data_IF_597719261727
#
_entry.id   IF_597719261727
#
_cell.length_a   1.000
_cell.length_b   1.000
_cell.length_c   1.000
_cell.angle_alpha   90.00
_cell.angle_beta   90.00
_cell.angle_gamma   90.00
#
_symmetry.space_group_name_H-M   'P 1'
#
loop_
_entity.id
_entity.type
_entity.pdbx_description
1 polymer ?
#
# COMPACT_ATOMS: atom_id res chain seq x y z
N UNK A 1 37.04 -91.86 -7.74
CA UNK A 1 35.87 -91.80 -9.32
C UNK A 1 35.60 -90.25 -9.74
N UNK A 2 36.68 -89.79 -10.72
CA UNK A 2 36.10 -88.98 -11.80
C UNK A 2 36.10 -87.36 -11.06
N UNK A 3 37.57 -86.76 -11.36
CA UNK A 3 37.86 -86.71 -12.56
C UNK A 3 37.00 -85.20 -13.46
N UNK A 4 37.46 -84.32 -13.35
CA UNK A 4 37.32 -83.10 -14.89
C UNK A 4 37.72 -81.92 -14.42
N UNK A 5 38.90 -81.03 -14.47
CA UNK A 5 39.17 -80.15 -15.27
C UNK A 5 38.71 -78.76 -15.42
N UNK A 6 38.42 -77.75 -15.37
CA UNK A 6 40.32 -77.53 -15.84
C UNK A 6 39.86 -75.44 -16.22
N UNK A 7 40.29 -74.49 -16.03
CA UNK A 7 40.65 -73.55 -16.77
C UNK A 7 40.88 -72.18 -16.13
N UNK A 8 41.68 -71.74 -17.25
CA UNK A 8 42.95 -71.27 -17.08
C UNK A 8 42.78 -69.37 -16.35
N UNK A 9 43.57 -68.53 -15.60
CA UNK A 9 43.54 -67.49 -15.73
C UNK A 9 43.86 -66.53 -17.08
N UNK A 10 42.56 -65.76 -17.20
CA UNK A 10 43.23 -64.25 -18.15
C UNK A 10 43.17 -63.25 -17.38
N UNK A 11 44.33 -62.29 -17.98
CA UNK A 11 44.68 -60.89 -17.45
C UNK A 11 43.86 -60.11 -16.76
N UNK A 12 44.61 -58.85 -15.86
CA UNK A 12 43.98 -58.35 -15.30
C UNK A 12 43.53 -56.79 -16.46
N UNK A 13 42.48 -56.58 -16.66
CA UNK A 13 41.84 -55.23 -17.36
C UNK A 13 41.99 -54.12 -16.96
N UNK A 14 42.91 -53.40 -17.54
CA UNK A 14 43.18 -51.61 -17.38
C UNK A 14 41.67 -51.15 -16.44
N UNK A 15 42.17 -50.92 -15.17
CA UNK A 15 40.89 -50.16 -14.59
C UNK A 15 41.68 -48.60 -14.92
N UNK A 16 40.82 -48.17 -15.83
CA UNK A 16 41.31 -46.17 -15.82
C UNK A 16 40.87 -45.83 -15.04
N UNK A 17 41.96 -45.68 -14.51
CA UNK A 17 41.83 -44.21 -13.11
C UNK A 17 40.96 -42.84 -13.93
N UNK A 18 40.20 -42.68 -13.41
CA UNK A 18 39.43 -41.15 -13.98
C UNK A 18 39.79 -40.60 -13.16
N UNK A 19 40.58 -40.03 -12.53
CA UNK A 19 41.27 -38.82 -11.36
C UNK A 19 39.92 -37.68 -11.47
N UNK A 20 39.03 -37.78 -9.99
CA UNK A 20 38.34 -37.14 -9.34
C UNK A 20 39.14 -35.82 -9.80
N UNK A 21 38.17 -35.20 -10.55
CA UNK A 21 38.39 -33.41 -10.12
C UNK A 21 38.20 -32.83 -8.33
N UNK A 22 39.42 -32.71 -8.68
CA UNK A 22 39.45 -31.37 -6.94
C UNK A 22 38.49 -30.73 -6.97
N UNK A 23 38.45 -30.72 -6.05
CA UNK A 23 36.59 -29.64 -5.14
C UNK A 23 37.58 -28.45 -5.46
N UNK A 24 36.64 -27.83 -6.51
CA UNK A 24 36.84 -26.46 -6.80
C UNK A 24 36.22 -25.50 -5.72
N UNK A 25 37.45 -24.95 -5.40
CA UNK A 25 37.34 -23.72 -4.40
C UNK A 25 36.31 -22.57 -5.19
N UNK A 26 35.14 -22.84 -5.20
CA UNK A 26 34.19 -21.86 -5.76
C UNK A 26 34.22 -20.55 -4.66
N UNK A 27 35.28 -19.73 -4.90
CA UNK A 27 35.47 -18.47 -4.48
C UNK A 27 34.32 -17.64 -4.75
N UNK A 28 32.96 -17.81 -3.80
CA UNK A 28 31.80 -16.99 -3.88
C UNK A 28 32.20 -15.58 -3.91
N UNK A 29 32.47 -15.23 -5.27
CA UNK A 29 32.38 -13.64 -5.16
C UNK A 29 31.14 -12.98 -4.83
N UNK A 30 31.62 -12.57 -3.48
CA UNK A 30 30.09 -11.15 -3.12
C UNK A 30 29.79 -10.49 -3.78
N UNK A 31 28.76 -10.35 -4.01
CA UNK A 31 27.55 -9.57 -5.13
C UNK A 31 28.35 -8.03 -4.96
N UNK A 32 29.27 -7.84 -5.99
CA UNK A 32 29.83 -6.16 -6.10
C UNK A 32 28.49 -5.23 -6.07
N UNK A 33 28.57 -4.20 -5.15
CA UNK A 33 27.74 -3.33 -5.19
C UNK A 33 26.47 -2.84 -5.88
N UNK A 34 25.75 -2.97 -5.31
CA UNK A 34 23.97 -2.21 -5.78
C UNK A 34 24.48 -0.91 -6.35
N UNK A 35 24.70 -0.69 -7.58
CA UNK A 35 24.63 0.69 -8.64
C UNK A 35 22.91 1.17 -8.03
N UNK A 36 22.96 2.08 -7.15
CA UNK A 36 21.77 2.89 -7.18
C UNK A 36 21.70 3.27 -8.85
N UNK A 37 20.54 3.21 -9.74
CA UNK A 37 20.15 3.88 -10.97
C UNK A 37 20.49 5.26 -10.41
N UNK A 38 21.06 5.41 -11.61
CA UNK A 38 21.40 7.59 -11.83
C UNK A 38 19.65 8.04 -11.47
N UNK A 39 19.24 8.86 -11.28
CA UNK A 39 17.98 9.39 -11.17
C UNK A 39 17.39 9.87 -12.63
N UNK A 40 16.86 9.64 -13.07
CA UNK A 40 16.33 10.45 -14.18
C UNK A 40 15.36 11.75 -13.98
N UNK A 41 16.21 13.09 -14.35
CA UNK A 41 15.46 14.28 -13.97
C UNK A 41 13.87 14.37 -14.38
N UNK A 42 13.58 14.88 -13.34
CA UNK A 42 11.92 15.03 -13.38
C UNK A 42 10.84 14.47 -12.92
N UNK A 43 11.35 12.95 -12.33
CA UNK A 43 10.25 12.39 -11.32
C UNK A 43 10.66 12.33 -9.73
N UNK A 44 9.77 12.61 -9.24
CA UNK A 44 10.07 12.94 -7.65
C UNK A 44 9.43 11.63 -7.36
N UNK A 45 10.49 10.36 -6.76
CA UNK A 45 10.06 9.19 -6.10
C UNK A 45 9.11 9.69 -4.66
N UNK A 46 9.08 8.85 -3.95
CA UNK A 46 8.41 9.03 -2.88
C UNK A 46 9.60 9.39 -1.51
N UNK A 47 9.61 9.92 -0.83
CA UNK A 47 10.67 11.13 -0.23
C UNK A 47 11.51 10.01 0.46
N UNK A 48 11.08 8.44 0.68
CA UNK A 48 11.71 7.40 1.34
C UNK A 48 12.61 6.76 0.62
N UNK A 49 12.49 6.77 -0.79
CA UNK A 49 13.37 6.15 -2.41
C UNK A 49 14.83 6.20 -1.81
N UNK A 50 15.22 7.82 -2.16
CA UNK A 50 16.09 7.93 -1.70
C UNK A 50 16.92 7.84 -0.52
N UNK A 51 16.77 7.00 0.52
CA UNK A 51 17.48 7.11 1.91
C UNK A 51 17.63 5.49 1.57
N UNK A 52 19.40 5.03 1.91
CA UNK A 52 19.33 4.19 2.27
C UNK A 52 18.94 3.19 3.11
N UNK A 53 18.69 2.02 3.26
CA UNK A 53 18.49 1.23 4.24
C UNK A 53 19.19 0.97 5.55
N UNK A 54 19.22 1.58 6.50
CA UNK A 54 20.69 0.90 7.58
C UNK A 54 20.36 -0.48 7.49
N UNK A 55 21.80 -1.53 7.07
CA UNK A 55 22.30 -2.52 7.78
C UNK A 55 22.58 -2.75 9.19
N UNK A 56 21.29 -3.21 9.75
CA UNK A 56 21.41 -3.07 11.49
C UNK A 56 22.06 -4.48 11.32
N UNK A 57 22.80 -4.47 11.89
CA UNK A 57 23.48 -6.16 12.72
C UNK A 57 22.36 -6.71 14.25
N UNK A 58 21.61 -7.72 13.38
CA UNK A 58 20.42 -8.25 14.28
C UNK A 58 21.27 -9.55 14.71
N UNK A 59 22.39 -9.84 15.61
CA UNK A 59 23.04 -10.78 15.91
C UNK A 59 21.62 -11.62 16.45
N UNK A 60 20.39 -11.51 16.84
CA UNK A 60 19.62 -12.58 17.34
C UNK A 60 17.73 -12.68 17.03
N UNK A 61 17.93 -12.22 15.96
CA UNK A 61 16.50 -11.87 15.14
C UNK A 61 16.68 -13.74 14.05
N UNK A 62 15.48 -14.60 15.19
CA UNK A 62 14.90 -16.13 14.78
C UNK A 62 14.07 -15.50 14.20
N UNK A 63 13.89 -16.39 12.92
CA UNK A 63 12.94 -16.79 12.40
C UNK A 63 11.62 -17.41 12.91
N UNK A 64 10.21 -16.92 13.49
CA UNK A 64 9.36 -17.82 13.56
C UNK A 64 9.18 -19.18 13.21
N UNK A 65 9.16 -20.05 13.98
CA UNK A 65 8.98 -21.45 13.62
C UNK A 65 7.35 -21.91 14.15
N UNK A 66 7.15 -22.36 12.63
CA UNK A 66 5.75 -22.92 12.70
C UNK A 66 5.99 -24.31 13.22
N UNK A 67 4.35 -24.36 14.21
CA UNK A 67 3.92 -25.71 14.55
C UNK A 67 3.55 -26.12 13.45
N UNK A 68 2.77 -25.38 12.63
CA UNK A 68 1.81 -26.42 11.00
C UNK A 68 2.89 -26.42 9.99
N UNK A 69 3.18 -27.95 9.77
CA UNK A 69 3.72 -27.99 8.85
C UNK A 69 3.39 -27.75 7.32
N UNK A 70 2.02 -28.33 7.36
CA UNK A 70 1.05 -27.53 5.74
C UNK A 70 1.48 -26.20 5.60
N UNK A 71 0.78 -25.53 6.92
CA UNK A 71 0.65 -23.91 6.79
C UNK A 71 2.15 -23.38 6.51
N UNK A 72 3.67 -23.77 7.16
CA UNK A 72 5.03 -23.37 6.52
C UNK A 72 5.29 -23.89 5.50
N UNK A 73 4.53 -24.62 4.57
CA UNK A 73 5.00 -25.10 3.33
C UNK A 73 4.08 -24.53 2.02
N UNK A 74 2.97 -24.16 2.53
CA UNK A 74 1.84 -22.89 1.82
C UNK A 74 2.42 -21.93 2.33
N UNK A 75 3.18 -21.62 3.45
CA UNK A 75 3.92 -19.63 3.29
C UNK A 75 4.82 -20.28 2.48
N UNK A 76 5.59 -20.81 1.85
CA UNK A 76 7.07 -20.93 1.33
C UNK A 76 6.52 -21.65 -0.25
N UNK A 77 5.24 -21.83 -0.66
CA UNK A 77 4.87 -22.39 -2.45
C UNK A 77 4.19 -20.92 -2.89
N UNK A 78 5.60 -20.62 -3.66
CA UNK A 78 4.61 -19.56 -4.56
C UNK A 78 3.83 -20.05 -5.82
N UNK A 79 2.69 -19.26 -5.93
CA UNK A 79 1.91 -19.70 -7.21
C UNK A 79 2.39 -20.31 -8.44
N UNK A 80 3.32 -19.89 -9.08
CA UNK A 80 4.44 -20.43 -9.59
C UNK A 80 4.62 -21.70 -9.58
N UNK A 81 5.01 -22.44 -8.52
CA UNK A 81 5.05 -23.82 -8.48
C UNK A 81 3.66 -24.50 -7.93
N UNK A 82 2.54 -24.02 -7.70
CA UNK A 82 1.51 -24.77 -7.65
C UNK A 82 0.74 -25.09 -8.81
N UNK A 83 0.87 -23.87 -9.95
CA UNK A 83 0.51 -24.12 -11.31
C UNK A 83 0.80 -25.44 -11.74
N UNK A 84 -0.08 -26.59 -12.08
CA UNK A 84 0.15 -27.30 -13.01
C UNK A 84 0.87 -27.35 -14.07
N UNK A 85 2.31 -27.58 -14.11
CA UNK A 85 2.74 -27.65 -15.26
C UNK A 85 2.43 -27.84 -16.73
N UNK A 86 1.73 -26.96 -17.31
CA UNK A 86 0.93 -26.55 -18.71
C UNK A 86 1.55 -27.35 -19.73
N UNK A 87 2.75 -27.57 -19.73
CA UNK A 87 3.13 -28.34 -20.95
C UNK A 87 3.46 -30.34 -21.41
N UNK A 88 2.51 -30.32 -19.83
CA UNK A 88 2.36 -31.87 -20.15
C UNK A 88 0.80 -32.42 -20.37
N UNK A 89 -0.07 -31.34 -21.54
CA UNK A 89 -0.74 -31.58 -22.25
C UNK A 89 -1.25 -32.89 -23.15
N UNK A 90 -0.02 -33.60 -23.15
CA UNK A 90 0.55 -35.08 -23.93
C UNK A 90 0.24 -36.47 -23.09
N UNK A 91 0.03 -36.33 -21.94
CA UNK A 91 -0.24 -37.90 -21.15
C UNK A 91 -1.63 -37.56 -21.16
N UNK A 92 -3.03 -37.04 -21.54
CA UNK A 92 -4.28 -37.27 -21.34
C UNK A 92 -4.91 -38.71 -21.67
N UNK A 93 -3.90 -39.64 -22.45
CA UNK A 93 -4.41 -40.69 -22.73
C UNK A 93 -4.83 -42.34 -22.08
N UNK A 94 -4.16 -42.02 -21.14
CA UNK A 94 -4.15 -43.32 -20.11
C UNK A 94 -5.21 -43.47 -18.89
N UNK A 95 -5.45 -43.03 -17.89
CA UNK A 95 -6.05 -43.24 -16.57
C UNK A 95 -7.36 -42.08 -16.64
N UNK A 96 -8.43 -42.33 -16.92
CA UNK A 96 -9.75 -41.45 -16.93
C UNK A 96 -9.90 -41.82 -15.17
N UNK A 97 -9.43 -42.68 -14.45
CA UNK A 97 -10.04 -43.05 -13.23
C UNK A 97 -8.75 -42.50 -12.13
N UNK A 98 -7.74 -41.44 -12.48
CA UNK A 98 -6.55 -41.27 -11.17
C UNK A 98 -8.09 -40.03 -10.87
N UNK A 99 -7.87 -39.54 -9.47
CA UNK A 99 -8.33 -39.01 -8.60
C UNK A 99 -7.60 -37.42 -8.64
N UNK A 100 -8.36 -36.41 -9.44
CA UNK A 100 -8.00 -35.14 -9.75
C UNK A 100 -6.59 -34.58 -8.39
N UNK A 101 -5.67 -34.56 -8.07
CA UNK A 101 -5.05 -34.24 -7.45
C UNK A 101 -5.13 -32.67 -6.57
N UNK A 102 -5.73 -32.42 -6.04
CA UNK A 102 -6.16 -30.79 -5.36
C UNK A 102 -5.02 -30.38 -5.33
N UNK A 103 -4.90 -29.11 -5.95
CA UNK A 103 -3.48 -28.40 -6.08
C UNK A 103 -2.75 -27.60 -4.99
N UNK A 104 -1.85 -27.94 -4.90
CA UNK A 104 -1.13 -27.44 -3.25
C UNK A 104 -1.49 -26.17 -3.28
N UNK A 105 -1.43 -25.98 -1.96
CA UNK A 105 -2.27 -24.18 -1.85
C UNK A 105 -0.86 -23.51 -1.82
N UNK A 106 -0.92 -22.75 -2.30
CA UNK A 106 0.00 -21.71 -2.49
C UNK A 106 -0.12 -20.76 -1.29
N UNK A 107 0.48 -19.32 -1.52
CA UNK A 107 0.96 -18.49 -0.62
C UNK A 107 0.07 -16.95 -1.00
N UNK A 108 -0.55 -16.99 -1.84
CA UNK A 108 -1.70 -15.63 -2.31
C UNK A 108 -2.65 -15.26 -1.50
N UNK A 109 -2.88 -16.55 -0.96
CA UNK A 109 -4.52 -15.73 0.10
C UNK A 109 -3.62 -15.14 1.25
N UNK A 110 -2.65 -15.92 1.86
CA UNK A 110 -1.62 -15.84 2.83
C UNK A 110 -0.79 -14.23 2.77
N UNK A 111 -0.63 -14.10 1.51
CA UNK A 111 0.18 -12.69 1.22
C UNK A 111 -0.92 -11.44 1.18
N UNK A 112 -2.47 -12.18 0.83
CA UNK A 112 -3.33 -10.72 0.89
C UNK A 112 -3.19 -10.45 2.36
N UNK A 113 -3.44 -11.10 3.03
CA UNK A 113 -3.94 -11.22 4.75
C UNK A 113 -2.80 -10.87 5.22
N UNK A 114 -2.10 -11.34 5.11
CA UNK A 114 -0.31 -10.25 5.89
C UNK A 114 -0.25 -9.55 5.33
N UNK A 115 -0.42 -9.01 3.84
CA UNK A 115 -0.44 -7.32 3.77
C UNK A 115 -1.13 -6.58 4.47
N UNK A 116 -2.48 -6.41 4.97
CA UNK A 116 -3.46 -6.20 5.75
C UNK A 116 -2.90 -5.74 7.02
N UNK A 117 -2.56 -7.03 7.75
CA UNK A 117 -2.07 -7.02 9.17
C UNK A 117 -0.66 -6.10 9.01
N UNK A 118 0.35 -6.24 8.23
CA UNK A 118 1.45 -5.72 8.51
C UNK A 118 0.60 -4.24 8.09
N UNK A 119 0.14 -3.56 7.26
CA UNK A 119 -0.71 -2.10 7.68
C UNK A 119 -0.95 -1.94 9.15
N UNK A 120 -1.59 -2.42 9.65
CA UNK A 120 -2.09 -2.55 10.82
C UNK A 120 -1.16 -2.50 12.43
N UNK A 121 -0.36 -3.54 11.85
CA UNK A 121 1.41 -3.44 13.01
C UNK A 121 2.24 -2.31 12.88
N UNK A 122 2.20 -2.14 11.23
CA UNK A 122 2.70 -0.80 11.37
C UNK A 122 2.10 0.61 11.91
N UNK A 123 1.13 0.27 11.81
CA UNK A 123 0.10 1.79 12.56
C UNK A 123 0.31 1.98 14.02
N UNK A 124 -0.05 0.41 14.74
CA UNK A 124 -0.25 0.38 15.96
C UNK A 124 1.35 0.63 16.39
N UNK A 125 2.85 0.86 15.54
CA UNK A 125 3.96 0.61 16.23
C UNK A 125 3.98 1.74 16.07
N UNK A 126 3.77 3.11 14.92
CA UNK A 126 4.16 4.27 15.31
C UNK A 126 3.44 5.29 15.84
N UNK A 127 1.69 5.15 15.97
CA UNK A 127 1.21 5.87 17.41
C UNK A 127 1.74 5.78 18.72
N UNK A 128 2.54 4.38 18.75
CA UNK A 128 2.79 3.88 19.96
C UNK A 128 3.81 4.74 20.62
N UNK A 129 4.95 4.95 19.11
CA UNK A 129 6.29 5.41 19.36
C UNK A 129 6.54 7.26 19.05
N UNK A 130 5.43 7.20 18.43
CA UNK A 130 5.59 9.18 18.21
C UNK A 130 3.70 9.43 17.83
N UNK A 131 3.01 9.47 19.46
CA UNK A 131 1.78 10.09 19.81
C UNK A 131 1.56 11.57 19.31
N UNK A 132 2.67 12.22 19.20
CA UNK A 132 3.15 13.42 19.16
C UNK A 132 2.72 13.96 16.68
N UNK A 133 2.86 12.61 16.69
CA UNK A 133 2.96 13.46 14.85
C UNK A 133 1.29 13.54 14.34
N UNK A 134 1.53 14.21 13.58
CA UNK A 134 0.06 14.35 12.53
C UNK A 134 -0.66 13.55 12.07
N UNK A 135 -1.55 13.05 11.26
CA UNK A 135 -1.89 11.90 10.74
C UNK A 135 -1.61 11.60 9.45
N UNK A 136 -0.69 12.86 8.71
CA UNK A 136 -0.30 12.68 7.70
C UNK A 136 1.23 11.98 7.54
N UNK A 137 1.72 12.77 9.17
CA UNK A 137 3.79 12.26 9.03
C UNK A 137 3.46 10.59 9.32
N UNK A 138 1.90 10.32 10.06
CA UNK A 138 1.88 8.57 10.33
C UNK A 138 1.93 8.06 8.92
N UNK A 139 0.45 8.53 8.34
CA UNK A 139 0.44 7.81 6.56
C UNK A 139 1.94 7.95 6.03
N UNK A 140 2.56 8.91 5.75
CA UNK A 140 4.34 9.26 4.55
C UNK A 140 5.14 8.02 5.86
N UNK A 141 5.03 8.30 6.75
CA UNK A 141 6.31 6.79 7.79
C UNK A 141 5.62 5.48 7.54
N UNK A 142 4.63 4.85 7.45
CA UNK A 142 3.77 3.93 7.36
C UNK A 142 4.43 3.53 5.91
N UNK A 143 4.00 4.39 4.71
CA UNK A 143 3.89 4.03 3.54
C UNK A 143 6.05 3.84 3.17
N UNK A 144 6.63 4.34 4.03
CA UNK A 144 7.80 4.02 3.95
C UNK A 144 8.29 2.47 4.44
N UNK A 145 7.72 1.98 5.76
CA UNK A 145 7.63 1.30 6.18
C UNK A 145 7.22 -0.14 5.79
N UNK A 146 5.88 0.22 4.91
CA UNK A 146 5.27 -0.99 4.18
C UNK A 146 5.65 -0.56 2.41
N UNK A 147 6.49 -0.37 1.75
CA UNK A 147 7.30 -0.17 0.81
C UNK A 147 7.64 -1.92 0.14
N UNK A 148 7.71 -2.00 -1.05
CA UNK A 148 8.56 -3.19 -1.53
C UNK A 148 9.82 -3.35 -1.51
N UNK A 149 10.64 -2.30 -1.55
CA UNK A 149 12.06 -2.25 -1.19
C UNK A 149 12.28 -2.87 0.07
N UNK A 150 11.59 -2.13 1.30
CA UNK A 150 11.79 -2.61 2.95
C UNK A 150 11.19 -3.95 3.55
N UNK A 151 10.14 -4.28 2.38
CA UNK A 151 9.86 -5.57 2.88
C UNK A 151 10.91 -7.02 1.91
N UNK A 152 11.26 -6.16 0.87
CA UNK A 152 12.61 -6.89 0.21
C UNK A 152 13.65 -7.14 1.08
N UNK A 153 14.13 -6.25 1.88
CA UNK A 153 15.39 -6.00 2.60
C UNK A 153 14.94 -6.81 4.10
N UNK A 154 13.82 -7.08 4.58
CA UNK A 154 13.19 -7.84 5.69
C UNK A 154 13.10 -9.28 5.51
N UNK A 155 12.66 -9.44 4.30
CA UNK A 155 12.90 -10.48 3.82
C UNK A 155 14.29 -11.34 3.56
N UNK A 156 15.22 -10.88 2.93
CA UNK A 156 16.70 -10.75 3.22
C UNK A 156 16.97 -11.38 5.08
N UNK A 157 16.79 -10.33 5.27
CA UNK A 157 16.90 -10.34 6.46
C UNK A 157 16.77 -11.77 7.58
N UNK A 158 15.88 -11.81 7.15
CA UNK A 158 15.06 -13.27 7.75
C UNK A 158 15.58 -14.52 6.98
N UNK A 159 16.21 -14.12 6.01
CA UNK A 159 16.57 -15.40 5.13
C UNK A 159 15.23 -16.40 4.52
N UNK A 160 14.00 -15.77 4.35
CA UNK A 160 12.74 -16.06 3.72
C UNK A 160 13.00 -17.01 2.42
N UNK A 161 13.73 -16.37 1.29
CA UNK A 161 13.94 -16.96 0.13
C UNK A 161 14.70 -18.00 0.19
N UNK A 162 15.29 -18.34 0.71
CA UNK A 162 16.30 -19.95 1.13
C UNK A 162 15.07 -21.05 1.09
N UNK A 163 13.60 -20.55 1.57
CA UNK A 163 13.03 -21.77 2.05
C UNK A 163 11.84 -21.69 0.78
N UNK A 164 11.97 -20.69 -0.11
CA UNK A 164 10.79 -20.49 -1.18
C UNK A 164 11.29 -21.35 -2.27
N UNK A 165 10.02 -22.17 -2.00
CA UNK A 165 9.33 -23.26 -3.64
C UNK A 165 8.83 -22.10 -4.62
N UNK A 166 9.77 -22.56 -5.79
CA UNK A 166 9.67 -21.79 -7.27
C UNK A 166 9.37 -22.55 -8.02
N UNK A 167 8.81 -22.62 -9.63
CA UNK A 167 9.18 -23.22 -10.64
C UNK A 167 10.36 -22.97 -11.05
N UNK A 168 10.42 -22.07 -11.44
CA UNK A 168 11.56 -21.46 -12.27
C UNK A 168 12.50 -21.28 -11.64
N UNK A 169 13.86 -21.83 -12.59
CA UNK A 169 15.55 -21.48 -11.94
C UNK A 169 15.54 -19.83 -11.88
N UNK A 170 14.95 -19.15 -12.75
CA UNK A 170 15.25 -17.93 -13.00
C UNK A 170 15.38 -17.09 -11.17
N UNK A 171 16.50 -16.34 -11.45
CA UNK A 171 16.69 -15.43 -10.16
C UNK A 171 14.99 -14.43 -9.32
N UNK A 172 15.43 -14.88 -8.30
CA UNK A 172 13.95 -14.21 -8.07
C UNK A 172 14.06 -12.54 -7.97
N UNK A 173 12.88 -12.17 -8.30
CA UNK A 173 12.16 -11.16 -8.16
C UNK A 173 12.21 -10.12 -6.99
N UNK A 174 12.58 -8.64 -6.83
CA UNK A 174 12.28 -8.42 -5.46
C UNK A 174 11.03 -8.51 -5.21
N UNK A 175 10.14 -7.90 -5.67
CA UNK A 175 8.43 -8.31 -5.87
C UNK A 175 7.52 -9.54 -5.07
N UNK A 176 8.54 -10.73 -6.14
CA UNK A 176 8.15 -11.79 -5.33
C UNK A 176 8.47 -12.16 -3.88
N UNK A 177 9.72 -11.73 -3.29
CA UNK A 177 10.72 -11.38 -2.19
C UNK A 177 9.52 -10.35 -1.59
N UNK A 178 9.23 -9.39 -1.85
CA UNK A 178 8.62 -8.45 -0.41
C UNK A 178 7.01 -8.91 -0.50
N UNK A 179 6.49 -10.02 -1.57
CA UNK A 179 5.15 -10.17 -1.82
C UNK A 179 5.38 -11.82 -0.86
N UNK A 180 6.54 -12.56 -0.67
CA UNK A 180 6.50 -13.66 0.70
C UNK A 180 6.96 -13.18 2.34
N UNK A 181 7.26 -11.71 2.21
CA UNK A 181 7.67 -11.56 3.55
C UNK A 181 5.98 -11.08 4.35
N UNK A 182 5.18 -10.56 2.85
CA UNK A 182 3.62 -10.73 3.44
C UNK A 182 2.96 -11.92 3.49
N UNK A 183 3.05 -12.67 2.59
CA UNK A 183 2.93 -14.54 2.97
C UNK A 183 3.03 -14.36 4.65
N UNK A 184 4.47 -14.68 4.67
CA UNK A 184 4.94 -14.77 5.68
C UNK A 184 4.24 -14.02 7.21
N UNK A 185 4.12 -12.88 7.25
CA UNK A 185 3.27 -12.34 8.16
C UNK A 185 2.19 -12.63 8.45
N UNK A 186 0.98 -13.36 7.01
CA UNK A 186 0.05 -13.78 6.59
C UNK A 186 0.00 -15.20 7.87
N UNK A 187 1.14 -15.95 7.25
CA UNK A 187 0.79 -17.40 8.16
C UNK A 187 1.30 -17.47 9.40
N UNK A 188 2.14 -16.32 9.78
CA UNK A 188 2.59 -16.38 11.49
C UNK A 188 1.13 -15.92 12.28
N UNK A 189 0.77 -15.18 11.65
CA UNK A 189 -0.91 -14.72 12.31
C UNK A 189 -2.12 -15.95 12.31
N UNK A 190 -2.29 -16.27 10.81
CA UNK A 190 -2.78 -17.77 10.71
C UNK A 190 -2.06 -18.63 11.89
N UNK A 191 -1.22 -19.05 12.22
CA UNK A 191 -0.62 -19.76 13.15
C UNK A 191 -0.63 -19.53 14.72
N UNK A 192 -1.45 -18.78 14.72
CA UNK A 192 -1.40 -17.69 16.66
C UNK A 192 -2.80 -17.42 16.72
N UNK A 193 -3.38 -17.31 15.51
CA UNK A 193 -4.73 -16.53 15.62
C UNK A 193 -5.53 -15.55 16.38
N UNK A 194 -6.40 -15.25 16.33
CA UNK A 194 -6.83 -13.85 17.19
C UNK A 194 -6.01 -13.53 18.18
N UNK A 195 -6.08 -14.29 19.00
CA UNK A 195 -5.91 -14.68 21.04
C UNK A 195 -4.28 -14.35 21.13
N UNK A 196 -3.58 -14.57 20.25
CA UNK A 196 -2.01 -14.34 20.13
C UNK A 196 -1.68 -13.12 19.37
N UNK A 197 -2.43 -12.28 18.77
CA UNK A 197 -1.91 -11.30 18.01
C UNK A 197 -0.85 -10.73 18.39
N UNK A 198 -1.00 -10.33 19.94
CA UNK A 198 0.10 -9.45 20.90
C UNK A 198 1.08 -9.88 20.96
N UNK A 199 1.56 -11.46 20.60
CA UNK A 199 3.14 -11.73 20.09
C UNK A 199 3.57 -11.71 19.02
N UNK A 200 2.45 -11.88 18.04
CA UNK A 200 2.74 -11.27 16.36
C UNK A 200 3.28 -9.73 16.88
N UNK A 201 2.59 -8.96 17.10
CA UNK A 201 2.89 -7.02 18.04
C UNK A 201 4.16 -7.12 18.24
N UNK A 202 4.32 -7.98 19.57
CA UNK A 202 6.11 -7.98 20.19
C UNK A 202 7.04 -8.49 19.35
N UNK A 203 6.97 -9.85 18.71
CA UNK A 203 7.93 -9.79 17.46
C UNK A 203 8.43 -8.96 16.14
N UNK A 204 7.11 -8.54 15.89
CA UNK A 204 7.25 -7.22 14.67
C UNK A 204 8.16 -6.22 15.50
N UNK A 205 7.41 -5.67 16.24
CA UNK A 205 8.25 -4.57 16.82
C UNK A 205 9.30 -4.59 17.16
N UNK A 206 9.85 -5.54 17.65
CA UNK A 206 11.05 -6.04 17.79
C UNK A 206 12.04 -6.33 16.22
N UNK A 207 11.41 -6.10 15.18
CA UNK A 207 12.24 -6.29 13.65
C UNK A 207 11.93 -5.33 13.55
N UNK A 208 10.95 -3.93 13.72
CA UNK A 208 11.03 -3.33 12.72
C UNK A 208 11.37 -2.27 13.82
N UNK A 209 11.39 -1.77 15.16
CA UNK A 209 11.24 -0.71 15.90
C UNK A 209 13.20 0.01 15.19
N UNK A 210 13.62 -0.50 15.20
CA UNK A 210 15.46 0.15 14.86
C UNK A 210 14.80 1.34 13.28
N UNK A 211 14.66 0.53 12.23
CA UNK A 211 14.01 0.79 11.44
C UNK A 211 13.02 2.51 11.21
N UNK A 212 12.24 2.25 12.62
CA UNK A 212 10.93 2.97 12.50
C UNK A 212 11.40 4.60 13.04
N UNK A 213 12.49 4.45 13.71
CA UNK A 213 13.41 5.21 14.90
C UNK A 213 14.61 6.27 13.46
N UNK A 214 14.96 5.31 12.56
CA UNK A 214 15.84 5.35 11.78
C UNK A 214 15.05 6.66 10.31
N UNK A 215 13.62 6.01 10.08
CA UNK A 215 13.04 6.59 9.06
C UNK A 215 12.46 8.25 9.94
N UNK A 216 11.85 8.08 10.99
CA UNK A 216 11.60 9.07 11.52
C UNK A 216 12.55 10.14 11.85
N UNK A 217 13.98 10.29 12.25
CA UNK A 217 14.85 10.91 12.16
C UNK A 217 15.06 11.27 10.97
N UNK A 218 14.90 10.73 9.57
CA UNK A 218 15.02 10.83 8.19
C UNK A 218 14.31 11.85 7.63
N UNK A 219 12.70 11.51 8.18
CA UNK A 219 11.60 12.46 7.87
C UNK A 219 11.65 13.78 8.61
N UNK A 220 11.76 13.94 9.71
CA UNK A 220 12.48 15.19 10.40
C UNK A 220 13.34 16.16 10.30
N UNK A 221 14.42 15.25 8.90
CA UNK A 221 15.56 16.35 8.52
C UNK A 221 15.25 16.59 7.08
N UNK A 222 14.12 15.66 6.76
CA UNK A 222 13.84 16.68 5.06
C UNK A 222 13.42 17.91 5.30
N UNK A 223 12.43 18.72 5.86
CA UNK A 223 12.18 19.50 5.98
C UNK A 223 13.18 20.62 6.84
N UNK A 224 14.34 20.11 6.79
CA UNK A 224 15.44 21.02 7.01
C UNK A 224 16.10 21.40 5.77
N UNK A 225 16.08 19.83 4.50
CA UNK A 225 17.12 20.16 3.53
C UNK A 225 16.44 20.99 2.39
N UNK A 226 14.92 20.99 2.27
CA UNK A 226 14.35 22.26 1.14
C UNK A 226 12.88 22.21 2.51
N UNK A 227 12.80 23.72 2.51
CA UNK A 227 11.41 24.41 2.97
C UNK A 227 10.61 24.26 1.64
N UNK A 228 10.08 23.24 0.80
CA UNK A 228 9.21 23.16 -0.15
C UNK A 228 8.22 23.87 0.83
N UNK A 229 7.05 24.36 0.58
CA UNK A 229 5.66 24.85 0.92
C UNK A 229 4.86 23.48 0.87
N UNK A 230 5.43 23.05 2.14
CA UNK A 230 4.51 21.70 2.41
C UNK A 230 2.60 22.20 2.38
N UNK A 231 2.17 22.36 1.04
CA UNK A 231 0.96 21.74 1.01
C UNK A 231 0.67 20.59 1.44
N UNK A 232 0.62 20.06 2.19
CA UNK A 232 0.28 18.63 3.06
C UNK A 232 -0.72 18.17 2.29
N UNK A 233 0.44 16.53 2.17
CA UNK A 233 -1.01 15.39 1.35
C UNK A 233 -1.68 15.51 1.35
N UNK A 234 -2.71 15.56 3.02
CA UNK A 234 -3.91 15.69 3.50
C UNK A 234 -4.43 16.44 2.53
N UNK A 235 -4.27 17.93 2.62
CA UNK A 235 -4.39 18.96 1.69
C UNK A 235 -4.83 19.08 0.51
N UNK A 236 -3.98 17.88 -0.19
CA UNK A 236 -3.97 18.05 -1.23
C UNK A 236 -4.74 16.41 -1.92
N UNK A 237 -5.22 15.60 -1.40
CA UNK A 237 -6.20 14.70 -0.87
C UNK A 237 -7.64 15.61 -0.36
N UNK A 238 -8.22 16.19 0.44
CA UNK A 238 -8.80 16.83 1.23
C UNK A 238 -9.30 17.78 -0.12
N UNK A 239 -8.45 18.57 -1.07
CA UNK A 239 -8.55 19.31 -1.75
C UNK A 239 -8.97 18.69 -3.34
N UNK A 240 -8.73 16.89 -3.73
CA UNK A 240 -9.04 16.49 -4.78
C UNK A 240 -10.57 15.61 -4.26
N UNK A 241 -10.52 15.67 -3.14
CA UNK A 241 -12.41 15.36 -2.84
C UNK A 241 -13.04 16.46 -2.81
N UNK A 242 -12.19 17.81 -2.17
CA UNK A 242 -13.46 19.17 -1.83
C UNK A 242 -13.76 19.54 -4.00
N UNK A 243 -12.60 19.33 -4.60
CA UNK A 243 -12.79 19.89 -6.07
C UNK A 243 -13.82 19.40 -6.43
N UNK A 244 -14.25 17.87 -6.73
CA UNK A 244 -15.55 17.68 -7.51
C UNK A 244 -16.81 18.39 -6.92
N UNK A 245 -16.81 19.22 -5.47
CA UNK A 245 -17.72 19.51 -4.93
C UNK A 245 -18.51 20.61 -5.52
N UNK A 246 -17.80 21.45 -6.26
CA UNK A 246 -18.09 23.01 -6.48
C UNK A 246 -18.43 23.02 -8.31
N UNK A 247 -17.54 21.92 -9.18
CA UNK A 247 -18.52 21.11 -10.39
C UNK A 247 -19.90 20.59 -10.11
N UNK A 248 -20.10 20.14 -9.08
CA UNK A 248 -21.52 19.13 -9.05
C UNK A 248 -22.47 20.48 -8.40
N UNK A 249 -22.21 21.32 -7.64
CA UNK A 249 -23.08 22.72 -7.45
C UNK A 249 -23.41 23.55 -8.18
N UNK A 250 -22.31 23.72 -9.42
CA UNK A 250 -22.74 24.43 -10.50
C UNK A 250 -23.54 23.58 -11.51
N UNK A 251 -23.27 22.30 -11.75
CA UNK A 251 -24.27 21.63 -12.60
C UNK A 251 -25.66 21.60 -12.08
N UNK A 252 -25.82 21.58 -10.20
CA UNK A 252 -27.09 21.27 -10.00
C UNK A 252 -27.78 22.75 -9.89
N UNK A 253 -27.05 24.54 -9.53
CA UNK A 253 -27.54 25.53 -10.23
C UNK A 253 -28.18 25.36 -11.39
N UNK A 254 -27.49 25.05 -12.47
CA UNK A 254 -27.65 25.08 -14.21
C UNK A 254 -29.24 23.86 -14.17
N UNK A 255 -29.21 23.25 -13.57
CA UNK A 255 -30.34 22.30 -13.39
C UNK A 255 -31.73 22.88 -12.92
N UNK A 256 -31.41 23.69 -11.39
CA UNK A 256 -32.40 24.18 -11.14
C UNK A 256 -32.90 25.00 -11.81
N UNK A 257 -32.61 26.46 -12.19
CA UNK A 257 -32.71 27.42 -13.11
C UNK A 257 -32.71 27.10 -14.71
N UNK A 258 -32.79 25.97 -14.53
CA UNK A 258 -33.07 25.17 -16.69
C UNK A 258 -32.11 26.10 -17.35
N UNK A 259 -31.15 26.08 -17.20
CA UNK A 259 -29.75 26.27 -18.03
C UNK A 259 -29.11 25.36 -18.92
N UNK A 260 -28.74 25.17 -19.83
CA UNK A 260 -27.48 24.38 -20.47
C UNK A 260 -26.68 24.07 -19.49
N UNK A 261 -26.32 22.89 -19.06
CA UNK A 261 -25.33 22.24 -18.50
C UNK A 261 -23.84 23.10 -18.86
N UNK A 262 -22.99 23.71 -17.68
CA UNK A 262 -21.78 24.16 -18.15
C UNK A 262 -20.83 23.94 -18.79
N UNK A 263 -20.30 24.45 -20.23
CA UNK A 263 -19.18 23.77 -21.19
C UNK A 263 -18.12 24.33 -20.26
N UNK A 264 -16.72 23.71 -20.43
CA UNK A 264 -15.45 23.92 -20.17
C UNK A 264 -14.69 23.75 -20.85
N UNK A 265 -13.85 25.03 -21.37
CA UNK A 265 -12.87 25.16 -22.63
C UNK A 265 -11.33 24.93 -21.51
N UNK A 266 -10.40 24.69 -21.82
CA UNK A 266 -9.42 24.37 -21.51
C UNK A 266 -7.96 24.62 -22.41
N UNK A 267 -6.92 25.39 -21.64
CA UNK A 267 -6.16 25.86 -22.66
C UNK A 267 -4.64 25.87 -21.49
N UNK A 268 -3.42 24.90 -22.33
CA UNK A 268 -2.07 25.19 -21.33
C UNK A 268 -1.25 26.28 -21.71
N UNK A 269 -0.55 26.48 -21.01
CA UNK A 269 0.91 27.28 -21.52
C UNK A 269 1.93 26.67 -22.35
N UNK A 270 1.47 25.47 -22.92
CA UNK A 270 2.72 24.90 -23.54
C UNK A 270 3.84 24.28 -23.06
N UNK A 271 4.08 24.88 -21.88
CA UNK A 271 4.70 24.03 -20.84
C UNK A 271 4.57 22.30 -20.69
N UNK A 272 5.86 21.83 -20.31
CA UNK A 272 5.57 20.57 -19.78
C UNK A 272 6.07 20.21 -18.47
N UNK A 273 5.80 18.69 -17.56
CA UNK A 273 6.09 18.69 -16.56
C UNK A 273 5.45 19.49 -14.92
N UNK A 274 6.58 20.03 -14.44
CA UNK A 274 6.39 20.71 -13.43
C UNK A 274 5.85 22.29 -13.56
N UNK A 275 6.43 22.49 -14.70
CA UNK A 275 5.90 24.05 -15.20
C UNK A 275 4.58 24.36 -15.85
N UNK A 276 3.66 23.00 -16.06
CA UNK A 276 2.53 22.88 -16.64
C UNK A 276 1.28 23.72 -16.15
N UNK A 277 0.77 24.96 -17.03
CA UNK A 277 -0.28 25.88 -16.36
C UNK A 277 -1.80 25.01 -17.14
N UNK A 278 -2.69 24.99 -16.45
CA UNK A 278 -4.20 24.68 -17.11
C UNK A 278 -5.13 26.12 -16.80
N UNK A 279 -5.48 26.44 -17.39
CA UNK A 279 -6.44 27.37 -17.62
C UNK A 279 -8.02 26.99 -18.19
N UNK A 280 -8.54 27.25 -17.32
CA UNK A 280 -10.01 26.48 -17.41
C UNK A 280 -11.39 27.34 -17.78
N UNK A 281 -11.81 27.68 -18.48
CA UNK A 281 -12.86 28.99 -18.55
C UNK A 281 -14.48 27.94 -18.41
N UNK A 282 -15.28 28.68 -18.08
CA UNK A 282 -16.69 27.75 -17.95
C UNK A 282 -17.54 28.75 -18.19
N UNK A 283 -18.24 28.31 -19.38
CA UNK A 283 -19.48 28.23 -19.81
C UNK A 283 -20.79 28.34 -19.68
N UNK A 284 -21.85 29.12 -18.91
CA UNK A 284 -22.92 28.82 -18.80
C UNK A 284 -23.86 29.75 -19.47
N UNK A 285 -24.96 28.83 -20.07
CA UNK A 285 -26.03 29.76 -21.30
C UNK A 285 -25.64 30.27 -22.35
N UNK A 286 -24.23 29.51 -22.72
CA UNK A 286 -23.53 30.71 -24.09
C UNK A 286 -22.51 31.64 -23.41
N UNK A 287 -22.94 31.89 -22.00
CA UNK A 287 -22.01 33.40 -21.44
C UNK A 287 -21.11 32.77 -20.91
N UNK A 288 -19.74 33.15 -21.29
CA UNK A 288 -18.35 32.96 -20.11
C UNK A 288 -19.10 33.79 -19.21
N UNK A 289 -18.49 32.90 -17.66
CA UNK A 289 -18.84 33.44 -16.77
C UNK A 289 -17.31 33.41 -15.59
N UNK A 290 -16.45 32.65 -15.73
CA UNK A 290 -15.52 32.31 -14.84
C UNK A 290 -14.39 31.84 -15.87
N UNK A 291 -12.90 32.44 -15.04
CA UNK A 291 -11.50 31.54 -15.47
C UNK A 291 -11.22 31.92 -14.52
N UNK A 292 -10.50 30.19 -14.41
CA UNK A 292 -9.33 30.41 -13.36
C UNK A 292 -8.01 29.52 -13.76
N UNK A 293 -6.89 29.51 -13.15
CA UNK A 293 -5.49 28.91 -14.08
C UNK A 293 -5.26 28.03 -12.25
N UNK A 294 -4.48 26.60 -13.18
CA UNK A 294 -3.80 25.77 -11.97
C UNK A 294 -3.01 24.61 -12.34
N UNK A 295 -2.21 23.65 -11.66
CA UNK A 295 -1.23 22.92 -12.25
C UNK A 295 -1.38 21.72 -12.74
N UNK A 296 -3.31 21.64 -12.66
CA UNK A 296 -3.87 20.35 -12.91
C UNK A 296 -5.23 20.89 -13.68
N UNK A 297 -5.55 20.30 -15.07
CA UNK A 297 -6.82 20.27 -15.28
C UNK A 297 -8.16 20.55 -14.84
N UNK A 298 -7.80 19.32 -13.77
CA UNK A 298 -9.52 19.12 -12.73
C UNK A 298 -9.69 19.99 -11.93
N UNK A 299 -8.13 20.77 -11.28
CA UNK A 299 -8.10 22.12 -10.26
C UNK A 299 -8.16 22.72 -10.96
N UNK A 300 -8.05 23.16 -12.44
CA UNK A 300 -8.28 24.79 -13.32
C UNK A 300 -10.30 24.47 -13.31
N UNK A 301 -10.73 23.30 -13.65
CA UNK A 301 -11.89 23.26 -13.69
C UNK A 301 -12.48 23.46 -12.42
N UNK A 302 -12.14 23.23 -11.33
CA UNK A 302 -12.54 23.21 -9.80
C UNK A 302 -12.88 24.70 -9.49
N UNK A 303 -11.87 25.72 -9.84
CA UNK A 303 -11.88 26.49 -9.25
C UNK A 303 -12.36 27.93 -10.47
N UNK A 304 -12.54 27.36 -11.66
CA UNK A 304 -13.27 28.01 -12.09
C UNK A 304 -15.05 28.40 -11.78
N UNK A 305 -15.13 26.90 -11.82
CA UNK A 305 -16.15 26.64 -10.94
C UNK A 305 -16.74 27.22 -9.67
N UNK A 306 -15.63 26.91 -9.04
CA UNK A 306 -15.93 28.42 -7.54
C UNK A 306 -16.09 29.80 -7.78
N UNK A 307 -15.32 29.92 -8.59
CA UNK A 307 -15.78 31.72 -9.27
C UNK A 307 -16.99 31.58 -10.06
N UNK A 308 -17.62 31.27 -11.00
CA UNK A 308 -18.77 31.37 -11.53
C UNK A 308 -19.91 31.57 -10.25
N UNK A 309 -19.93 30.58 -9.43
CA UNK A 309 -20.66 30.01 -8.23
C UNK A 309 -20.63 31.52 -7.52
N UNK A 310 -19.54 31.91 -7.04
CA UNK A 310 -19.21 33.58 -6.57
C UNK A 310 -20.20 34.29 -7.42
N UNK A 311 -20.14 34.55 -8.77
CA UNK A 311 -20.64 35.48 -9.68
C UNK A 311 -22.06 35.36 -9.55
N UNK A 312 -22.08 33.96 -9.64
CA UNK A 312 -23.76 33.96 -9.12
C UNK A 312 -24.78 34.15 -8.35
N UNK A 313 -24.16 33.93 -7.39
CA UNK A 313 -24.38 34.08 -5.50
C UNK A 313 -24.24 36.33 -5.35
N UNK A 314 -23.53 36.64 -5.65
CA UNK A 314 -23.17 37.83 -6.35
C UNK A 314 -22.93 38.69 -7.17
N UNK A 315 -24.13 38.87 -7.95
CA UNK A 315 -23.57 39.74 -9.75
C UNK A 315 -22.96 41.20 -9.46
N UNK A 316 -22.76 41.66 -8.18
CA UNK A 316 -22.08 43.07 -8.24
C UNK A 316 -20.91 43.06 -7.79
N UNK A 317 -19.92 42.07 -7.82
CA UNK A 317 -18.78 41.40 -8.05
C UNK A 317 -18.21 41.19 -9.40
N UNK A 318 -18.90 41.35 -10.23
CA UNK A 318 -18.29 41.77 -11.45
C UNK A 318 -17.60 42.65 -12.03
N UNK A 319 -16.38 42.57 -12.33
CA UNK A 319 -15.11 43.62 -12.65
C UNK A 319 -16.01 44.28 -13.88
N UNK A 320 -15.90 45.52 -14.03
CA UNK A 320 -16.72 46.20 -14.95
C UNK A 320 -15.68 46.37 -16.45
N UNK A 321 -14.32 45.71 -16.06
CA UNK A 321 -13.38 45.69 -17.13
C UNK A 321 -13.70 44.04 -17.83
N UNK A 322 -14.22 43.52 -17.45
CA UNK A 322 -14.69 42.56 -18.51
C UNK A 322 -15.84 42.83 -19.48
N UNK A 323 -14.75 42.84 -20.29
CA UNK A 323 -16.02 43.23 -22.00
C UNK A 323 -17.31 42.09 -22.32
N UNK A 324 -18.17 42.63 -21.56
CA UNK A 324 -19.61 41.67 -21.46
C UNK A 324 -20.25 42.14 -22.92
N UNK A 325 -20.40 41.31 -24.31
CA UNK A 325 -21.00 41.84 -25.10
C UNK A 325 -22.80 41.83 -24.87
N UNK A 326 -22.98 42.94 -24.27
CA UNK A 326 -24.16 43.64 -24.71
C UNK A 326 -26.00 43.13 -24.11
N UNK A 327 -25.66 41.36 -24.67
CA UNK A 327 -27.17 40.62 -25.11
C UNK A 327 -27.91 40.47 -24.07
N UNK A 328 -27.49 39.96 -23.12
CA UNK A 328 -27.69 39.36 -21.45
C UNK A 328 -29.05 40.53 -21.04
N UNK A 329 -28.19 41.29 -20.62
CA UNK A 329 -29.22 42.16 -19.77
C UNK A 329 -30.19 42.91 -20.38
N UNK A 330 -30.35 43.41 -21.74
CA UNK A 330 -31.34 43.83 -22.52
C UNK A 330 -32.45 42.44 -22.23
N UNK A 331 -32.41 41.39 -22.37
CA UNK A 331 -33.29 40.78 -22.73
C UNK A 331 -33.98 40.32 -21.39
N UNK A 332 -33.19 40.42 -20.33
CA UNK A 332 -33.74 40.31 -18.50
C UNK A 332 -34.46 41.74 -18.50
N UNK A 333 -34.19 42.64 -18.72
CA UNK A 333 -34.89 43.87 -18.61
C UNK A 333 -36.14 43.78 -19.63
N UNK A 334 -36.12 43.55 -20.63
CA UNK A 334 -37.49 42.90 -22.02
C UNK A 334 -38.45 42.02 -20.99
N UNK A 335 -37.67 41.50 -20.21
CA UNK A 335 -38.48 39.99 -19.82
C UNK A 335 -39.50 40.72 -18.76
N UNK A 336 -38.54 41.29 -17.54
CA UNK A 336 -39.40 41.99 -16.70
C UNK A 336 -40.11 43.29 -16.96
N UNK A 337 -40.10 43.74 -18.07
CA UNK A 337 -41.16 44.99 -18.85
C UNK A 337 -41.99 44.14 -19.44
N UNK A 338 -41.98 43.18 -20.10
CA UNK A 338 -42.97 42.27 -20.66
C UNK A 338 -44.02 41.89 -19.36
N UNK A 339 -43.36 41.44 -18.27
CA UNK A 339 -44.05 41.08 -16.99
C UNK A 339 -44.90 42.34 -16.10
N UNK A 340 -44.27 43.51 -16.16
CA UNK A 340 -44.92 45.17 -15.41
C UNK A 340 -46.00 45.46 -16.55
N UNK A 341 -46.24 45.30 -17.79
CA UNK A 341 -47.17 45.73 -18.91
C UNK A 341 -48.53 44.87 -19.17
N UNK A 342 -48.90 43.72 -18.32
CA UNK A 342 -49.73 43.20 -18.15
C UNK A 342 -50.42 42.42 -19.53
N UNK A 343 -50.05 41.20 -19.46
CA UNK A 343 -50.61 40.30 -19.97
C UNK A 343 -51.59 39.46 -20.39
N UNK A 344 -52.78 39.36 -20.37
CA UNK A 344 -53.95 38.78 -20.36
C UNK A 344 -54.12 38.25 -21.31
N UNK A 345 -53.24 36.69 -21.27
CA UNK A 345 -54.22 35.99 -22.46
C UNK A 345 -54.96 34.79 -22.49
N UNK A 346 -56.25 34.82 -23.29
CA UNK A 346 -57.31 34.54 -23.46
C UNK A 346 -57.24 33.43 -23.66
N UNK A 347 -58.33 32.32 -23.70
CA UNK A 347 -57.93 30.98 -23.71
C UNK A 347 -57.60 30.22 -25.00
N UNK A 348 -56.96 29.32 -24.47
CA UNK A 348 -56.47 27.93 -25.77
C UNK A 348 -57.21 27.04 -25.07
N UNK A 349 -58.27 26.55 -25.72
CA UNK A 349 -58.62 25.37 -25.89
C UNK A 349 -58.31 23.87 -25.79
N UNK A 350 -58.25 23.26 -24.89
CA UNK A 350 -57.36 21.70 -24.44
C UNK A 350 -57.68 20.76 -25.63
N UNK A 351 -57.03 20.63 -26.95
CA UNK A 351 -56.92 19.10 -27.28
C UNK A 351 -56.50 18.11 -26.79
N UNK A 352 -57.22 16.97 -26.39
CA UNK A 352 -56.39 16.49 -25.79
C UNK A 352 -56.03 15.50 -26.48
N UNK A 353 -54.41 14.99 -25.96
CA UNK A 353 -53.36 14.09 -26.24
C UNK A 353 -53.21 12.96 -25.46
N UNK A 354 -54.23 11.88 -26.18
CA UNK A 354 -54.31 10.40 -25.36
C UNK A 354 -52.80 9.70 -25.43
N UNK A 355 -52.15 9.51 -24.23
CA UNK A 355 -50.72 8.90 -24.10
C UNK A 355 -51.23 8.25 -23.65
N UNK A 356 -51.42 6.50 -24.19
CA UNK A 356 -51.57 5.32 -23.85
C UNK A 356 -50.27 4.42 -23.20
N UNK A 357 -50.79 5.08 -21.64
CA UNK A 357 -50.12 4.42 -20.89
C UNK A 357 -50.12 2.42 -21.06
N UNK A 358 -48.57 2.00 -21.48
CA UNK A 358 -48.30 0.47 -21.08
C UNK A 358 -48.65 0.15 -19.35
N UNK A 359 -49.15 -0.86 -19.17
CA UNK A 359 -49.13 -1.16 -17.96
C UNK A 359 -47.90 -1.79 -17.71
N UNK A 360 -47.11 -1.57 -16.00
CA UNK A 360 -45.87 -1.99 -15.97
C UNK A 360 -46.53 -3.35 -15.62
N UNK A 361 -45.49 -4.24 -15.61
CA UNK A 361 -45.28 -5.48 -15.09
C UNK A 361 -44.97 -5.73 -13.63
N UNK A 362 -46.35 -5.88 -13.03
CA UNK A 362 -46.60 -6.06 -11.50
C UNK A 362 -45.68 -7.72 -10.82
N UNK A 363 -45.04 -7.39 -9.61
CA UNK A 363 -44.33 -8.53 -8.89
C UNK A 363 -43.07 -8.92 -9.32
N UNK A 364 -42.15 -8.37 -8.91
CA UNK A 364 -40.58 -9.01 -8.35
C UNK A 364 -40.84 -9.69 -7.01
N UNK A 365 -40.49 -11.40 -7.36
CA UNK A 365 -40.70 -12.35 -6.97
C UNK A 365 -39.66 -11.48 -5.06
N UNK A 366 -40.76 -12.12 -3.98
CA UNK A 366 -40.56 -11.52 -2.51
C UNK A 366 -39.49 -12.30 -2.36
N UNK A 367 -38.54 -12.10 -1.54
CA UNK A 367 -36.99 -12.82 -1.27
C UNK A 367 -37.42 -13.71 -0.10
N UNK A 368 -37.73 -14.92 -0.28
CA UNK A 368 -37.42 -15.99 1.00
C UNK A 368 -37.18 -15.68 2.21
N UNK A 369 -37.86 -15.47 3.29
CA UNK A 369 -37.54 -15.01 4.66
C UNK A 369 -36.79 -16.57 5.37
N UNK A 370 -35.57 -16.40 5.42
CA UNK A 370 -34.05 -17.02 5.86
C UNK A 370 -34.59 -16.96 7.83
N UNK A 371 -35.48 -18.05 8.17
CA UNK A 371 -34.90 -17.93 9.72
C UNK A 371 -33.75 -17.15 10.37
N UNK A 372 -34.81 -16.48 11.43
CA UNK A 372 -33.41 -15.84 12.16
C UNK A 372 -32.93 -16.59 13.01
N UNK A 373 -31.30 -16.99 13.28
CA UNK A 373 -30.91 -18.03 14.21
C UNK A 373 -31.21 -17.59 15.68
N UNK A 374 -31.52 -18.02 16.74
CA UNK A 374 -31.77 -17.40 18.06
C UNK A 374 -30.37 -16.52 18.59
N UNK A 375 -31.12 -15.72 18.71
CA UNK A 375 -30.25 -14.47 19.97
C UNK A 375 -29.66 -15.12 20.68
N UNK A 376 -28.30 -15.16 20.68
CA UNK A 376 -27.13 -15.19 21.91
C UNK A 376 -26.95 -13.86 22.37
N UNK A 377 -27.28 -14.29 23.76
CA UNK A 377 -27.36 -12.86 24.31
C UNK A 377 -25.50 -12.91 24.42
N UNK A 378 -25.38 -11.13 24.11
CA UNK A 378 -23.76 -10.75 23.96
C UNK A 378 -23.63 -10.51 25.12
N UNK A 379 -22.54 -11.67 26.17
CA UNK A 379 -21.68 -11.32 27.30
C UNK A 379 -21.45 -10.10 27.30
N UNK A 380 -21.19 -8.92 27.53
CA UNK A 380 -20.19 -8.03 27.61
C UNK A 380 -18.84 -8.16 28.33
N UNK A 381 -17.63 -8.19 27.24
CA UNK A 381 -16.38 -7.98 28.01
C UNK A 381 -15.93 -7.85 29.28
N UNK A 382 -15.96 -8.24 30.43
CA UNK A 382 -15.68 -7.85 31.46
C UNK A 382 -14.54 -6.01 31.54
N UNK A 383 -15.02 -5.06 31.99
CA UNK A 383 -14.21 -3.98 31.96
C UNK A 383 -12.84 -4.54 33.18
N UNK A 384 -11.59 -4.48 32.59
CA UNK A 384 -10.48 -4.30 33.64
C UNK A 384 -10.38 -2.83 34.39
N UNK A 385 -11.16 -3.19 35.59
CA UNK A 385 -10.24 -2.28 36.41
C UNK A 385 -9.27 -1.94 36.64
N UNK A 386 -8.62 -1.10 36.06
CA UNK A 386 -6.83 -1.37 36.85
C UNK A 386 -6.92 -1.07 37.83
N UNK A 387 -5.99 -1.84 39.38
CA UNK A 387 -6.17 -1.55 40.59
C UNK A 387 -5.11 -0.37 40.48
N UNK A 388 -5.20 0.67 41.88
CA UNK A 388 -4.23 1.42 41.81
C UNK A 388 -3.21 1.02 42.64
N UNK A 389 -2.11 1.30 41.77
CA UNK A 389 -0.55 0.95 42.27
C UNK A 389 -0.19 1.30 43.63
N UNK A 390 -0.24 1.06 44.61
CA UNK A 390 0.73 1.20 45.81
C UNK A 390 1.94 1.91 45.74
N UNK A 391 1.78 3.20 46.45
CA UNK A 391 3.56 3.78 46.25
C UNK A 391 4.68 2.56 47.00
N UNK A 392 5.67 2.25 46.52
CA UNK A 392 6.61 1.54 46.81
C UNK A 392 7.36 2.43 47.38
N UNK A 393 7.71 2.49 49.14
CA UNK A 393 8.33 3.29 49.73
C UNK A 393 9.92 2.90 49.69
N UNK A 394 10.86 3.61 49.19
CA UNK A 394 12.32 3.98 48.64
C UNK A 394 13.00 3.46 50.20
N UNK A 395 13.55 2.37 50.73
CA UNK A 395 14.76 2.51 51.75
C UNK A 395 16.06 3.22 51.24
N UNK A 396 16.20 4.32 52.49
CA UNK A 396 16.83 5.14 52.84
C UNK A 396 18.61 4.24 52.52
N UNK A 397 19.31 3.69 51.66
CA UNK A 397 20.33 3.28 52.48
C UNK A 397 21.61 4.12 52.89
N UNK A 398 22.43 3.89 54.04
CA UNK A 398 23.32 4.47 54.78
C UNK A 398 24.49 4.33 53.79
N UNK A 399 25.43 5.73 53.77
CA UNK A 399 26.86 5.40 53.21
C UNK A 399 27.88 4.45 54.37
N UNK A 400 28.25 3.23 53.65
CA UNK A 400 29.22 2.90 53.98
C UNK A 400 30.70 3.03 53.37
N UNK A 401 31.93 3.44 54.00
CA UNK A 401 33.11 3.15 53.66
C UNK A 401 34.00 3.25 52.60
N UNK A 402 34.89 4.08 52.77
CA UNK A 402 35.75 4.18 51.39
C UNK A 402 36.96 2.40 51.53
N UNK A 403 36.91 1.57 50.61
CA UNK A 403 37.64 0.51 50.68
C UNK A 403 38.33 0.44 49.46
N UNK A 404 39.67 0.78 49.45
CA UNK A 404 41.03 -0.21 48.45
C UNK A 404 40.45 -0.48 47.23
N UNK A 405 41.28 0.27 46.53
CA UNK A 405 41.50 -0.39 44.89
C UNK A 405 41.97 -1.12 44.31
N UNK A 406 41.41 -2.40 43.55
CA UNK A 406 42.02 -3.80 43.19
C UNK A 406 43.49 -3.41 42.53
N UNK A 407 44.18 -4.52 42.53
CA UNK A 407 45.76 -4.84 42.01
C UNK A 407 45.25 -5.56 40.75
N UNK A 408 46.24 -5.52 39.64
CA UNK A 408 46.54 -6.39 38.96
C UNK A 408 46.98 -7.29 38.52
N UNK A 409 46.51 -8.44 37.97
CA UNK A 409 46.67 -9.99 38.14
C UNK A 409 48.33 -9.86 37.31
N UNK A 410 49.40 -10.56 37.85
CA UNK A 410 50.49 -10.82 37.08
C UNK A 410 50.35 -11.64 35.71
N UNK A 411 51.45 -11.01 35.16
CA UNK A 411 51.19 -11.61 33.65
C UNK A 411 51.92 -13.21 33.37
N UNK A 412 50.89 -14.10 32.68
CA UNK A 412 51.66 -15.29 32.19
C UNK A 412 52.75 -15.43 31.28
N UNK A 413 53.60 -15.72 31.51
CA UNK A 413 54.90 -15.89 30.27
C UNK A 413 54.85 -17.11 30.11
N UNK A 414 54.84 -17.23 28.41
CA UNK A 414 54.50 -17.82 27.70
C UNK A 414 56.04 -18.56 27.14
N UNK A 415 57.00 -19.38 28.06
CA UNK A 415 58.09 -20.23 27.35
C UNK A 415 57.87 -20.77 25.93
N UNK A 416 58.47 -20.48 24.73
CA UNK A 416 58.84 -21.07 23.58
C UNK A 416 60.15 -22.22 23.81
N UNK A 417 59.53 -23.10 23.77
CA UNK A 417 60.62 -24.56 23.92
C UNK A 417 60.82 -24.55 22.01
N UNK A 418 61.44 -24.83 21.34
CA UNK A 418 61.55 -25.23 19.88
C UNK A 418 61.73 -26.82 20.16
N UNK A 419 61.41 -27.37 19.27
CA UNK A 419 61.98 -28.70 19.09
C UNK A 419 61.34 -29.27 17.54
#
# INVERSE_FOLDING_TARGET
MSVLLGQSPSAPGNVHLQTAPAPGTTIFKSPTSNTTPTPTPGRTGPWYASIPLPQLQHPSLSGFTFTSKDLERQVFTHCSAAAPSSGNLQSATGNIWAQPQTPEPDNSTLQWTGASIVQTLCSIVLTSLFPALSSAALSDLRSALTAKPFHTNLSRLLRLPENLRHATQLPLSERIIAELFEAYIGGIARELGTEQFGRLHAWYYNLIQPYVKYYHEAYLNRDNINPIPTVSSSESKLRRQNVAAYTSRLMEYAAKNKLEPPKFEYKDNGLQGAGIEWQATVFLGGAQVATAKATTKLEAKHLASKGALGILRDPSALDPTAGVTGGGQERRKRKMERRMRGGMNPGIPHQGLMIHQQPLPTQWPQPSIVPQPPAIPYQLPMVFHQAPVAPMSIPMHQPMGFGSSPQPPPGLIIKREGG
#
